data_IF_038858585489
#
_entry.id   IF_038858585489
#
_cell.length_a   1.000
_cell.length_b   1.000
_cell.length_c   1.000
_cell.angle_alpha   90.00
_cell.angle_beta   90.00
_cell.angle_gamma   90.00
#
_symmetry.space_group_name_H-M   'P 1'
#
loop_
_entity.id
_entity.type
_entity.pdbx_description
1 polymer ?
#
# COMPACT_ATOMS: atom_id res chain seq x y z
N UNK A 1 2.87 4.22 -12.51
CA UNK A 1 1.75 5.42 -12.36
C UNK A 1 0.78 4.50 -12.43
N UNK A 2 -0.25 5.14 -11.23
CA UNK A 2 -2.10 4.69 -11.16
C UNK A 2 -2.64 5.32 -12.15
N UNK A 3 -2.98 4.93 -13.45
CA UNK A 3 -4.21 5.92 -14.14
C UNK A 3 -5.39 5.97 -13.88
N UNK A 4 -6.18 5.37 -13.03
CA UNK A 4 -7.14 5.55 -12.36
C UNK A 4 -7.41 6.30 -11.42
N UNK A 5 -6.46 6.97 -10.66
CA UNK A 5 -6.27 8.11 -9.86
C UNK A 5 -6.35 9.30 -10.68
N UNK A 6 -7.32 10.25 -10.01
CA UNK A 6 -8.15 11.33 -10.46
C UNK A 6 -7.07 12.13 -9.77
N UNK A 7 -6.49 12.95 -10.53
CA UNK A 7 -5.69 14.13 -9.83
C UNK A 7 -6.00 15.69 -9.68
N UNK A 8 -6.31 16.50 -8.89
CA UNK A 8 -7.00 17.65 -8.29
C UNK A 8 -5.81 18.61 -8.06
N UNK A 9 -5.88 19.45 -9.03
CA UNK A 9 -5.17 20.92 -8.11
C UNK A 9 -6.08 21.69 -7.66
N UNK A 10 -6.46 22.20 -6.34
CA UNK A 10 -6.88 23.58 -6.09
C UNK A 10 -5.68 24.63 -5.71
N UNK A 11 -6.09 25.65 -6.24
CA UNK A 11 -4.94 26.99 -5.77
C UNK A 11 -6.14 27.81 -4.81
N UNK A 12 -5.24 28.24 -3.67
CA UNK A 12 -5.88 28.83 -2.99
C UNK A 12 -4.92 30.07 -2.26
N UNK A 13 -5.75 31.29 -1.86
CA UNK A 13 -5.05 32.56 -1.15
C UNK A 13 -4.92 33.07 -0.09
N UNK A 14 -5.19 31.75 1.05
CA UNK A 14 -5.51 32.11 2.45
C UNK A 14 -4.22 31.75 2.79
N UNK A 15 -4.12 32.16 4.06
CA UNK A 15 -2.70 31.85 4.99
C UNK A 15 -2.44 30.48 5.20
N UNK A 16 -3.40 29.79 5.03
CA UNK A 16 -2.88 28.22 5.53
C UNK A 16 -1.88 27.48 4.76
N UNK A 17 -0.89 26.27 5.23
CA UNK A 17 -0.25 26.14 4.57
C UNK A 17 -0.73 24.96 3.81
N UNK A 18 0.51 24.48 2.21
CA UNK A 18 0.18 23.55 1.19
C UNK A 18 0.10 21.99 1.98
N UNK A 19 -1.04 21.52 1.44
CA UNK A 19 -1.62 20.18 1.98
C UNK A 19 -2.10 19.29 0.52
N UNK A 20 -1.16 18.15 0.54
CA UNK A 20 -1.68 17.12 -0.23
C UNK A 20 -2.63 16.12 0.25
N UNK A 21 -3.86 16.03 0.12
CA UNK A 21 -5.12 15.26 0.39
C UNK A 21 -5.51 13.97 -0.91
N UNK A 22 -4.98 12.80 0.13
CA UNK A 22 -5.39 11.49 -0.72
C UNK A 22 -6.45 10.62 -0.39
N UNK A 23 -7.29 10.41 -1.15
CA UNK A 23 -8.38 8.98 -0.48
C UNK A 23 -8.01 7.64 -1.20
N UNK A 24 -7.58 6.70 -0.61
CA UNK A 24 -7.67 5.61 -1.01
C UNK A 24 -8.52 4.84 -1.67
N UNK A 25 -8.29 3.39 -1.97
CA UNK A 25 -9.43 2.75 -2.33
C UNK A 25 -10.52 2.10 -1.80
N UNK A 26 -10.29 2.07 -0.53
CA UNK A 26 -11.28 1.77 0.81
C UNK A 26 -12.46 2.97 1.39
N UNK A 27 -11.73 4.45 0.77
CA UNK A 27 -12.34 5.48 0.74
C UNK A 27 -11.87 6.35 2.27
N UNK A 28 -10.60 5.48 2.42
CA UNK A 28 -10.12 6.55 3.94
C UNK A 28 -8.88 7.32 3.35
N UNK A 29 -8.99 8.95 3.68
CA UNK A 29 -8.68 9.88 3.11
C UNK A 29 -7.24 10.63 4.17
N UNK A 30 -6.20 10.59 3.80
CA UNK A 30 -4.94 11.14 4.36
C UNK A 30 -4.81 12.74 3.82
N UNK A 31 -3.97 13.33 4.82
CA UNK A 31 -3.52 14.67 4.72
C UNK A 31 -1.95 14.69 5.05
N UNK A 32 -1.65 14.78 4.23
CA UNK A 32 -0.09 15.02 4.07
C UNK A 32 0.34 16.80 4.38
N UNK A 33 1.00 17.19 5.43
CA UNK A 33 1.78 18.67 5.34
C UNK A 33 2.88 18.48 3.74
N UNK A 34 2.75 19.91 3.22
CA UNK A 34 3.36 19.46 1.85
C UNK A 34 4.72 20.72 2.27
N UNK A 35 4.73 21.47 3.19
CA UNK A 35 5.18 22.75 3.73
C UNK A 35 6.75 22.08 4.74
N UNK A 36 6.41 20.78 5.40
CA UNK A 36 6.94 20.23 6.18
C UNK A 36 7.96 18.59 5.47
N UNK A 37 7.06 18.62 4.83
CA UNK A 37 7.13 16.57 4.51
C UNK A 37 8.04 16.92 2.80
N UNK A 38 8.77 16.06 2.87
CA UNK A 38 9.56 16.08 1.41
C UNK A 38 8.71 15.50 0.31
N UNK A 39 8.87 15.91 -1.20
CA UNK A 39 8.36 15.22 -1.53
C UNK A 39 7.94 13.74 -2.08
N UNK A 40 9.77 13.54 -2.33
CA UNK A 40 9.59 11.91 -2.04
C UNK A 40 9.22 11.00 -0.78
N UNK A 41 9.56 11.56 0.68
CA UNK A 41 8.72 11.21 1.57
C UNK A 41 7.20 10.42 1.55
N UNK A 42 6.41 11.82 0.91
CA UNK A 42 4.78 11.91 0.51
C UNK A 42 5.06 11.00 -0.44
N UNK A 43 5.70 11.13 -1.59
CA UNK A 43 5.23 9.86 -2.16
C UNK A 43 5.52 8.14 -2.11
N UNK A 44 6.51 8.28 -1.32
CA UNK A 44 6.56 7.31 -0.62
C UNK A 44 5.84 6.52 0.41
N UNK A 45 4.80 7.69 1.44
CA UNK A 45 3.90 7.28 2.16
C UNK A 45 2.74 6.78 1.23
N UNK A 46 2.17 7.68 0.49
CA UNK A 46 1.39 7.29 -0.48
C UNK A 46 1.39 6.30 -1.17
N UNK A 47 2.38 5.36 -1.52
CA UNK A 47 2.62 4.32 -2.05
C UNK A 47 2.49 3.11 -1.69
N UNK A 48 3.22 3.10 -0.17
CA UNK A 48 3.36 1.98 0.60
C UNK A 48 2.42 1.95 1.37
N UNK A 49 1.14 3.23 1.72
CA UNK A 49 -0.09 3.20 2.31
C UNK A 49 -1.49 2.23 0.87
N UNK A 50 -1.24 3.17 -0.32
CA UNK A 50 -2.21 2.41 -1.20
C UNK A 50 -1.53 1.07 -1.58
N UNK A 51 -0.49 0.05 -1.63
CA UNK A 51 0.10 -1.17 -1.43
C UNK A 51 -0.56 -1.90 -0.65
N UNK A 52 -0.26 -1.63 0.74
CA UNK A 52 -1.41 -1.60 2.13
C UNK A 52 -2.05 -2.36 1.96
N UNK A 53 -3.44 -1.44 1.43
CA UNK A 53 -4.41 -1.62 1.88
C UNK A 53 -5.20 -2.52 0.38
N UNK A 54 -4.18 -2.32 -1.19
CA UNK A 54 -4.52 -3.15 -1.97
C UNK A 54 -4.32 -4.59 -1.72
N UNK A 55 -3.33 -4.82 -0.37
CA UNK A 55 -3.18 -6.44 -0.56
C UNK A 55 -4.32 -6.33 0.68
N UNK A 56 -4.68 -6.03 1.64
CA UNK A 56 -5.54 -6.24 2.84
C UNK A 56 -6.98 -6.69 1.83
N UNK A 57 -7.49 -5.78 0.64
CA UNK A 57 -8.62 -6.19 0.19
C UNK A 57 -8.28 -7.42 -0.56
N UNK A 58 -6.92 -7.57 -1.07
CA UNK A 58 -7.00 -9.23 -1.91
C UNK A 58 -7.28 -10.45 -0.99
N UNK A 59 -6.48 -10.16 0.35
CA UNK A 59 -6.44 -11.47 1.99
C UNK A 59 -8.30 -11.25 2.24
N UNK A 60 -8.72 -10.65 2.30
CA UNK A 60 -10.11 -10.02 2.37
C UNK A 60 -11.49 -11.02 1.36
N UNK A 61 -10.96 -10.72 0.17
CA UNK A 61 -11.65 -11.46 -1.08
C UNK A 61 -11.54 -12.54 -1.27
N UNK A 62 -10.59 -13.54 -0.76
CA UNK A 62 -10.05 -14.67 -0.19
C UNK A 62 -10.39 -15.52 0.53
N UNK A 63 -11.09 -14.46 1.87
CA UNK A 63 -11.65 -14.96 3.04
C UNK A 63 -10.72 -15.20 4.25
N UNK A 64 -9.53 -14.62 3.71
CA UNK A 64 -8.32 -14.66 4.74
C UNK A 64 -8.08 -13.51 5.86
N UNK A 65 -7.30 -13.35 6.30
CA UNK A 65 -7.10 -12.54 7.59
C UNK A 65 -5.89 -11.97 7.01
N UNK A 66 -5.90 -10.21 7.47
CA UNK A 66 -4.57 -9.65 7.19
C UNK A 66 -4.25 -8.24 8.49
N UNK A 67 -3.33 -7.99 8.71
CA UNK A 67 -2.21 -8.56 8.42
C UNK A 67 -2.14 -10.13 8.82
N UNK A 68 -1.12 -10.95 7.91
CA UNK A 68 -0.93 -12.86 8.28
C UNK A 68 -0.18 -12.63 9.74
N UNK A 69 -0.73 -13.42 11.02
CA UNK A 69 0.32 -13.29 11.72
C UNK A 69 0.58 -14.76 11.93
N UNK A 70 1.98 -15.03 11.88
CA UNK A 70 2.61 -16.35 12.00
C UNK A 70 2.48 -16.23 13.32
N UNK A 71 2.44 -17.91 14.00
CA UNK A 71 2.12 -17.80 15.33
C UNK A 71 3.80 -19.02 15.81
N UNK A 72 4.38 -18.77 16.83
CA UNK A 72 5.19 -18.86 16.87
C UNK A 72 5.43 -20.58 16.78
N UNK A 73 4.59 -21.54 16.60
CA UNK A 73 4.08 -23.11 16.53
C UNK A 73 4.36 -23.05 14.92
N UNK A 74 4.42 -22.02 14.05
CA UNK A 74 4.57 -22.32 12.52
C UNK A 74 5.88 -21.41 12.42
N UNK A 75 6.30 -20.64 13.07
CA UNK A 75 7.47 -20.24 12.74
C UNK A 75 8.98 -21.57 12.80
N UNK A 76 8.49 -22.52 13.56
CA UNK A 76 9.24 -23.68 13.85
C UNK A 76 8.78 -24.70 12.88
N UNK A 77 7.67 -24.81 12.31
CA UNK A 77 7.37 -25.89 11.74
C UNK A 77 8.39 -25.88 10.06
N UNK A 78 9.05 -27.11 9.63
CA UNK A 78 10.05 -27.37 8.42
C UNK A 78 8.84 -27.05 7.83
N UNK A 79 8.73 -25.87 6.74
CA UNK A 79 8.61 -25.77 5.14
C UNK A 79 8.87 -26.81 4.60
N UNK A 80 7.73 -27.37 3.86
CA UNK A 80 7.96 -28.60 2.84
C UNK A 80 8.48 -28.64 1.55
N UNK A 81 9.38 -28.76 1.50
CA UNK A 81 10.66 -28.84 0.94
C UNK A 81 9.99 -28.45 -1.02
N UNK A 82 10.69 -27.27 -1.69
CA UNK A 82 10.14 -27.05 -2.75
C UNK A 82 10.91 -28.20 -3.65
N UNK A 83 10.23 -29.49 -4.99
CA UNK A 83 10.41 -30.27 -5.77
C UNK A 83 10.87 -29.32 -6.05
N UNK A 84 12.09 -29.31 -7.21
CA UNK A 84 13.28 -28.19 -8.17
C UNK A 84 12.03 -28.61 -8.85
N UNK A 85 11.14 -27.72 -9.89
CA UNK A 85 10.81 -27.95 -11.37
C UNK A 85 11.56 -28.02 -11.95
N UNK A 86 11.46 -29.38 -12.97
CA UNK A 86 12.40 -29.87 -13.54
C UNK A 86 12.18 -28.21 -15.22
N UNK A 87 13.20 -28.39 -15.71
CA UNK A 87 12.62 -27.05 -16.34
C UNK A 87 12.64 -28.40 -17.37
N UNK A 88 11.43 -27.99 -18.25
CA UNK A 88 11.10 -28.54 -19.58
C UNK A 88 12.25 -28.02 -20.80
N UNK A 89 13.61 -28.63 -21.28
CA UNK A 89 14.12 -28.23 -22.30
C UNK A 89 13.42 -28.19 -23.37
N UNK A 90 13.61 -26.88 -24.09
CA UNK A 90 12.96 -26.57 -25.33
C UNK A 90 13.60 -26.05 -26.29
#
# INVERSE_FOLDING_TARGET
>A
ANPNCEVLVKRRTDEQPPQITVTFVNGVEEAFDAAATSAQSIRKMILDTGQYLETEQMFREAGEQWPVIITEEEIHQEAPGVKPRKAEDK
#
